data_IF_053543798087
#
_entry.id   IF_053543798087
#
_cell.length_a   1.000
_cell.length_b   1.000
_cell.length_c   1.000
_cell.angle_alpha   90.00
_cell.angle_beta   90.00
_cell.angle_gamma   90.00
#
_symmetry.space_group_name_H-M   'P 1'
#
loop_
_entity.id
_entity.type
_entity.pdbx_description
1 polymer ?
#
# COMPACT_ATOMS: atom_id res chain seq x y z
N UNK A 1 2.65 18.69 4.65
CA UNK A 1 2.26 18.19 6.03
C UNK A 1 3.04 18.24 7.08
N UNK A 2 3.89 17.30 6.88
CA UNK A 2 5.06 17.15 7.76
C UNK A 2 6.17 17.99 8.30
N UNK A 3 6.60 19.18 6.95
CA UNK A 3 7.42 20.06 7.37
C UNK A 3 8.56 19.81 6.57
N UNK A 4 8.76 18.21 6.03
CA UNK A 4 10.17 17.24 5.59
C UNK A 4 10.14 18.19 4.72
N UNK A 5 11.75 18.24 4.00
CA UNK A 5 12.19 18.43 2.57
C UNK A 5 13.22 17.61 2.35
N UNK A 6 12.61 16.94 0.95
CA UNK A 6 13.48 15.93 0.62
C UNK A 6 14.65 16.43 -0.36
N UNK A 7 15.93 15.73 -0.62
CA UNK A 7 16.30 15.66 -1.48
C UNK A 7 16.55 15.10 -2.70
N UNK A 8 17.25 15.72 -3.76
CA UNK A 8 16.48 15.25 -5.25
C UNK A 8 16.98 13.86 -5.56
N UNK A 9 17.95 13.12 -4.28
CA UNK A 9 18.50 11.69 -4.60
C UNK A 9 16.90 10.89 -4.05
N UNK A 10 16.52 11.44 -2.95
CA UNK A 10 15.70 10.92 -2.31
C UNK A 10 13.68 10.81 -3.57
N UNK A 11 14.02 11.81 -4.35
CA UNK A 11 12.97 11.84 -4.82
C UNK A 11 13.09 11.26 -6.18
N UNK A 12 14.48 11.19 -6.73
CA UNK A 12 15.23 9.98 -7.83
C UNK A 12 14.60 8.67 -7.62
N UNK A 13 14.79 8.57 -6.32
CA UNK A 13 14.17 7.00 -5.88
C UNK A 13 12.85 6.79 -5.62
N UNK A 14 11.90 7.88 -4.96
CA UNK A 14 10.43 7.64 -5.42
C UNK A 14 9.86 7.60 -6.91
N UNK A 15 10.55 8.45 -7.53
CA UNK A 15 10.02 7.47 -8.93
C UNK A 15 10.82 6.31 -9.75
N UNK A 16 11.71 6.21 -8.86
CA UNK A 16 12.62 4.40 -9.30
C UNK A 16 11.30 3.67 -8.73
N UNK A 17 11.34 3.50 -7.23
CA UNK A 17 10.22 2.89 -6.29
C UNK A 17 9.18 2.67 -8.00
N UNK A 18 8.29 4.30 -7.88
CA UNK A 18 6.80 3.74 -8.43
C UNK A 18 6.76 3.22 -9.96
N UNK A 19 7.84 2.95 -10.31
CA UNK A 19 8.32 2.73 -11.80
C UNK A 19 8.41 0.78 -11.55
N UNK A 20 9.30 0.58 -10.73
CA UNK A 20 9.71 -0.42 -10.90
C UNK A 20 8.55 -1.17 -9.93
N UNK A 21 7.96 -0.71 -9.05
CA UNK A 21 6.34 -1.37 -8.42
C UNK A 21 5.23 -1.48 -9.87
N UNK A 22 5.26 -0.80 -10.75
CA UNK A 22 3.93 -0.40 -12.07
C UNK A 22 4.65 -1.67 -12.91
N UNK A 23 6.12 -1.97 -13.14
CA UNK A 23 6.44 -3.06 -13.94
C UNK A 23 6.17 -4.85 -13.35
N UNK A 24 6.55 -4.76 -11.69
CA UNK A 24 6.31 -5.27 -11.16
C UNK A 24 4.54 -6.27 -11.22
N UNK A 25 4.42 -5.23 -10.60
CA UNK A 25 2.52 -5.77 -11.34
C UNK A 25 1.85 -6.06 -12.60
N UNK A 26 2.46 -5.59 -13.30
CA UNK A 26 1.64 -6.01 -14.97
C UNK A 26 1.57 -7.25 -14.99
N UNK A 27 0.57 -7.77 -15.65
CA UNK A 27 0.06 -8.91 -15.56
C UNK A 27 0.75 -9.47 -17.03
N UNK A 28 1.33 -10.83 -16.70
CA UNK A 28 2.65 -11.77 -17.65
C UNK A 28 1.79 -12.44 -18.38
N UNK A 29 -0.14 -12.49 -18.47
CA UNK A 29 -0.63 -12.94 -19.63
C UNK A 29 -1.82 -13.47 -19.25
N UNK A 30 -2.37 -12.63 -19.25
CA UNK A 30 -3.84 -13.25 -19.66
C UNK A 30 -4.36 -11.62 -20.40
N UNK A 31 -4.76 -11.23 -21.39
CA UNK A 31 -5.24 -10.34 -22.18
C UNK A 31 -6.78 -11.49 -22.19
N UNK A 32 -7.42 -11.15 -21.18
CA UNK A 32 -8.82 -11.04 -20.02
C UNK A 32 -9.58 -10.84 -21.45
N UNK A 33 -10.53 -11.89 -21.94
CA UNK A 33 -11.25 -11.36 -23.24
C UNK A 33 -12.30 -10.45 -22.82
N UNK A 34 -11.44 -9.32 -23.10
CA UNK A 34 -12.48 -7.91 -23.43
C UNK A 34 -13.83 -8.27 -23.84
N UNK A 35 -14.48 -8.59 -23.66
CA UNK A 35 -15.66 -8.53 -23.87
C UNK A 35 -15.93 -7.49 -24.94
N UNK A 36 -16.18 -7.34 -26.14
CA UNK A 36 -16.01 -5.96 -27.30
C UNK A 36 -16.89 -4.96 -26.75
N UNK A 37 -17.43 -4.82 -25.72
CA UNK A 37 -18.38 -3.87 -24.94
C UNK A 37 -17.97 -3.05 -23.61
N UNK A 38 -16.34 -3.01 -23.60
CA UNK A 38 -16.01 -1.94 -22.63
C UNK A 38 -16.59 -0.81 -22.58
N UNK A 39 -17.51 -0.24 -22.72
CA UNK A 39 -17.85 1.50 -23.18
C UNK A 39 -16.74 2.26 -22.43
N UNK A 40 -16.53 3.08 -23.36
CA UNK A 40 -15.05 3.92 -23.13
C UNK A 40 -15.62 4.77 -21.55
N UNK A 41 -16.72 5.11 -21.54
CA UNK A 41 -17.02 5.38 -19.80
C UNK A 41 -16.88 5.00 -18.91
N UNK A 42 -17.08 3.27 -18.75
CA UNK A 42 -16.70 2.70 -18.04
C UNK A 42 -15.05 2.54 -17.45
N UNK A 43 -14.10 2.65 -18.45
CA UNK A 43 -13.01 2.69 -18.54
C UNK A 43 -12.03 4.07 -17.49
N UNK A 44 -13.51 5.32 -17.82
CA UNK A 44 -12.85 6.73 -17.29
C UNK A 44 -13.31 6.51 -15.90
N UNK A 45 -14.20 6.24 -15.83
CA UNK A 45 -15.30 5.69 -14.42
C UNK A 45 -13.90 5.12 -13.52
N UNK A 46 -13.69 3.84 -14.12
CA UNK A 46 -12.52 2.90 -13.02
C UNK A 46 -10.77 3.76 -13.34
N UNK A 47 -10.56 4.97 -14.02
CA UNK A 47 -9.25 5.53 -13.58
C UNK A 47 -9.81 6.99 -13.29
N UNK A 48 -11.07 7.57 -12.97
CA UNK A 48 -11.39 8.74 -11.81
C UNK A 48 -11.49 7.76 -10.55
N UNK A 49 -11.94 6.59 -10.32
CA UNK A 49 -11.90 6.19 -8.90
C UNK A 49 -10.29 5.96 -8.59
N UNK A 50 -9.58 5.25 -9.35
CA UNK A 50 -8.32 4.69 -8.78
C UNK A 50 -7.54 6.26 -8.55
N UNK A 51 -7.69 7.34 -9.71
CA UNK A 51 -6.73 8.44 -8.71
C UNK A 51 -7.91 8.97 -7.62
N UNK A 52 -8.98 9.14 -7.44
CA UNK A 52 -9.65 9.64 -6.16
C UNK A 52 -8.71 8.81 -4.76
N UNK A 53 -8.57 7.20 -5.30
CA UNK A 53 -8.35 6.32 -3.93
C UNK A 53 -6.86 6.88 -3.81
N UNK A 54 -5.90 6.88 -4.97
CA UNK A 54 -4.60 7.47 -4.53
C UNK A 54 -4.39 8.41 -3.95
N UNK A 55 -5.28 9.76 -4.20
CA UNK A 55 -4.87 10.85 -3.20
C UNK A 55 -5.41 10.34 -1.65
N UNK A 56 -6.40 10.44 -1.71
CA UNK A 56 -7.35 9.65 -0.42
C UNK A 56 -6.19 8.64 0.15
N UNK A 57 -6.09 7.85 -0.46
CA UNK A 57 -4.85 7.05 0.52
C UNK A 57 -3.76 7.56 0.85
N UNK A 58 -3.26 8.52 -0.21
CA UNK A 58 -1.38 9.60 0.00
C UNK A 58 -2.03 10.82 1.11
N UNK A 59 -2.94 11.75 0.86
CA UNK A 59 -3.65 12.27 2.37
C UNK A 59 -3.71 11.39 3.80
N UNK A 60 -4.79 10.48 3.98
CA UNK A 60 -5.25 9.78 4.65
C UNK A 60 -3.48 9.65 5.73
N UNK A 61 -2.53 8.64 5.02
CA UNK A 61 -1.18 8.15 5.57
C UNK A 61 -0.47 9.53 5.67
N UNK A 62 -0.46 10.54 5.07
CA UNK A 62 0.35 11.28 5.87
C UNK A 62 -0.53 11.98 6.83
N UNK A 63 -1.55 12.11 6.82
CA UNK A 63 -2.16 12.66 8.11
C UNK A 63 -2.54 11.87 9.01
N UNK A 64 -2.73 10.35 8.97
CA UNK A 64 -2.45 9.83 10.34
C UNK A 64 -1.18 9.52 10.66
N UNK A 65 0.19 10.12 9.80
CA UNK A 65 1.44 9.98 10.16
C UNK A 65 1.29 11.44 11.42
N UNK A 66 0.90 12.08 11.04
CA UNK A 66 0.79 13.92 11.36
C UNK A 66 0.48 13.62 13.04
N UNK A 67 -0.69 13.09 12.74
CA UNK A 67 -1.39 12.80 14.67
C UNK A 67 -0.85 11.76 15.26
N UNK A 68 -0.50 11.00 14.69
CA UNK A 68 0.95 10.14 15.60
C UNK A 68 1.60 10.45 16.01
N UNK A 69 2.14 11.66 15.13
CA UNK A 69 3.89 11.97 15.88
C UNK A 69 3.52 13.54 16.47
N UNK A 70 2.72 14.19 16.15
CA UNK A 70 2.05 15.85 16.63
C UNK A 70 1.39 15.45 18.04
N UNK A 71 0.39 14.78 18.52
CA UNK A 71 -0.06 14.66 19.60
C UNK A 71 0.40 13.52 20.69
N UNK A 72 -0.15 13.64 21.94
CA UNK A 72 0.62 12.93 23.26
C UNK A 72 -0.63 11.51 23.24
N UNK A 73 -1.56 11.75 22.41
CA UNK A 73 -2.44 10.15 23.07
C UNK A 73 -1.53 9.05 22.09
N UNK A 74 -1.82 7.90 23.19
CA UNK A 74 -1.35 6.96 22.79
C UNK A 74 -1.47 5.97 21.41
N UNK A 75 -0.82 5.46 20.64
CA UNK A 75 -0.76 4.21 19.13
C UNK A 75 -2.63 3.78 19.30
N UNK A 76 -2.46 2.63 20.29
CA UNK A 76 -3.51 1.82 21.10
C UNK A 76 -4.76 2.96 20.60
N UNK A 77 -5.02 3.92 21.21
CA UNK A 77 -5.79 4.84 21.39
C UNK A 77 -6.38 5.72 20.13
N UNK A 78 -5.25 6.17 19.34
CA UNK A 78 -5.79 6.60 17.98
C UNK A 78 -6.04 5.54 17.15
N UNK A 79 -5.49 4.19 17.23
CA UNK A 79 -6.28 3.19 16.64
C UNK A 79 -7.58 2.45 16.59
N UNK A 80 -7.97 2.96 18.25
CA UNK A 80 -9.30 2.69 18.79
C UNK A 80 -10.03 3.35 18.29
N UNK A 81 -9.68 4.64 18.40
CA UNK A 81 -11.20 6.15 17.67
C UNK A 81 -11.10 5.67 15.99
N UNK A 82 -10.01 5.69 15.52
CA UNK A 82 -10.00 5.06 14.27
C UNK A 82 -11.22 4.20 13.98
N UNK A 83 -10.65 3.08 14.14
CA UNK A 83 -11.68 1.67 14.40
C UNK A 83 -13.12 1.45 15.07
N UNK A 84 -13.60 2.69 15.70
CA UNK A 84 -14.51 3.00 15.85
C UNK A 84 -15.25 3.79 15.11
N UNK A 85 -14.80 5.23 14.13
CA UNK A 85 -15.30 5.22 13.27
C UNK A 85 -15.38 4.57 11.73
N UNK A 86 -14.48 3.54 11.68
CA UNK A 86 -14.34 2.76 10.50
C UNK A 86 -15.46 1.85 10.50
N UNK A 87 -16.00 1.37 11.93
CA UNK A 87 -17.09 0.31 11.90
C UNK A 87 -18.26 0.85 11.87
N UNK A 88 -18.68 2.48 11.86
CA UNK A 88 -20.05 2.70 10.62
C UNK A 88 -19.84 2.86 9.35
N UNK A 89 -18.41 3.10 9.00
CA UNK A 89 -18.00 3.22 7.60
C UNK A 89 -18.28 1.90 6.83
N UNK A 90 -18.31 1.08 7.65
CA UNK A 90 -18.40 -0.45 7.14
C UNK A 90 -19.24 -1.00 7.37
N UNK A 91 -20.52 -0.74 8.39
CA UNK A 91 -21.88 -1.39 7.97
C UNK A 91 -22.61 -0.18 7.03
N UNK A 92 -22.04 1.04 7.03
CA UNK A 92 -22.79 1.97 6.03
C UNK A 92 -22.84 1.04 4.19
N UNK A 93 -21.54 0.76 4.07
CA UNK A 93 -21.26 0.49 3.11
C UNK A 93 -21.95 -1.13 2.81
N UNK A 94 -22.24 -2.12 3.53
CA UNK A 94 -22.67 -3.23 3.50
C UNK A 94 -24.39 -2.80 3.96
N UNK A 95 -24.64 -1.80 3.56
CA UNK A 95 -25.92 -1.10 3.76
C UNK A 95 -26.37 -0.74 2.53
N UNK A 96 -25.66 -0.29 1.78
CA UNK A 96 -25.92 0.61 0.84
C UNK A 96 -25.59 -0.61 -0.72
N UNK A 97 -24.83 -1.74 -0.23
CA UNK A 97 -24.22 -2.22 -1.60
C UNK A 97 -24.76 -3.43 -1.42
N UNK A 98 -24.64 -4.50 -0.17
CA UNK A 98 -24.64 -5.68 0.09
C UNK A 98 -26.07 -6.18 0.58
N UNK A 99 -27.34 -5.30 1.08
CA UNK A 99 -28.38 -5.05 2.44
C UNK A 99 -28.77 -6.41 1.34
N UNK A 100 -29.11 -6.47 0.28
CA UNK A 100 -30.45 -7.94 -0.26
C UNK A 100 -29.95 -9.30 0.02
N UNK A 101 -28.07 -9.17 -0.35
CA UNK A 101 -27.33 -10.35 0.20
C UNK A 101 -27.80 -10.83 1.30
N UNK A 102 -26.81 -9.83 2.77
CA UNK A 102 -27.03 -9.93 3.71
C UNK A 102 -28.43 -10.30 5.00
N UNK A 103 -29.37 -9.72 4.19
CA UNK A 103 -31.45 -9.82 4.60
C UNK A 103 -31.43 -11.43 4.33
N UNK A 104 -31.24 -11.93 2.82
CA UNK A 104 -31.46 -13.14 2.70
C UNK A 104 -30.91 -14.12 3.23
N UNK A 105 -29.27 -14.46 3.47
CA UNK A 105 -28.52 -15.13 3.54
C UNK A 105 -27.69 -14.84 4.79
N UNK A 106 -27.78 -13.74 5.38
CA UNK A 106 -27.24 -13.62 6.87
C UNK A 106 -25.57 -13.07 6.74
N UNK A 107 -25.38 -12.10 7.60
CA UNK A 107 -23.94 -11.32 7.96
C UNK A 107 -22.73 -12.09 7.51
N UNK A 108 -22.90 -13.37 8.16
CA UNK A 108 -21.69 -14.47 8.05
C UNK A 108 -21.68 -15.47 7.29
N UNK A 109 -22.98 -15.12 5.94
CA UNK A 109 -22.61 -16.69 4.76
C UNK A 109 -21.48 -16.50 4.22
N UNK A 110 -21.32 -17.72 4.00
CA UNK A 110 -19.83 -18.10 3.53
C UNK A 110 -18.72 -17.77 4.44
N UNK A 111 -18.64 -17.66 5.61
CA UNK A 111 -17.24 -17.66 6.39
C UNK A 111 -16.99 -19.07 6.74
N UNK A 112 -15.58 -19.74 6.32
CA UNK A 112 -14.78 -20.28 6.97
C UNK A 112 -14.08 -20.16 7.55
N UNK A 113 -12.74 -20.90 7.97
CA UNK A 113 -11.87 -21.05 8.51
C UNK A 113 -11.05 -20.02 7.65
N UNK A 114 -10.49 -20.38 6.66
CA UNK A 114 -9.64 -19.31 5.90
C UNK A 114 -9.87 -17.95 5.75
N UNK A 115 -11.27 -17.91 5.48
CA UNK A 115 -11.81 -16.29 5.90
C UNK A 115 -11.34 -15.37 7.43
N UNK A 116 -11.57 -16.27 8.37
CA UNK A 116 -11.19 -16.01 9.75
C UNK A 116 -9.83 -16.21 10.10
N UNK A 117 -9.08 -16.65 9.15
CA UNK A 117 -7.62 -16.54 9.04
C UNK A 117 -6.82 -14.79 8.19
N UNK A 118 -7.83 -14.67 7.51
CA UNK A 118 -7.51 -13.31 5.99
C UNK A 118 -7.78 -12.47 7.18
N UNK A 119 -9.19 -12.44 8.19
CA UNK A 119 -9.74 -11.25 9.04
C UNK A 119 -8.63 -11.40 10.01
N UNK A 120 -8.42 -11.96 10.42
CA UNK A 120 -6.99 -11.77 11.64
C UNK A 120 -5.97 -11.25 11.00
N UNK A 121 -5.54 -11.73 10.09
CA UNK A 121 -4.24 -11.22 9.54
C UNK A 121 -4.81 -9.77 9.04
N UNK A 122 -5.79 -9.55 8.49
CA UNK A 122 -5.67 -8.28 7.79
C UNK A 122 -6.13 -7.24 9.54
N UNK A 123 -6.66 -7.56 10.39
CA UNK A 123 -6.42 -7.05 11.64
C UNK A 123 -5.01 -7.10 12.18
N UNK A 124 -3.96 -7.55 12.14
CA UNK A 124 -3.20 -7.95 12.81
C UNK A 124 -2.25 -6.94 11.92
N UNK A 125 -2.14 -6.69 10.46
CA UNK A 125 -1.23 -5.92 9.45
C UNK A 125 -1.83 -4.81 9.77
N UNK A 126 -3.18 -4.36 9.48
CA UNK A 126 -3.56 -2.48 9.97
C UNK A 126 -2.46 -2.33 11.48
N UNK A 127 -1.97 -3.18 12.59
CA UNK A 127 -1.89 -2.93 13.98
C UNK A 127 -0.09 -2.44 13.42
N UNK A 128 0.44 -3.52 12.70
CA UNK A 128 2.05 -4.07 12.49
C UNK A 128 2.05 -2.38 11.89
N UNK A 129 1.26 -1.89 10.32
CA UNK A 129 0.89 -0.54 9.83
C UNK A 129 0.97 0.96 10.83
N UNK A 130 0.46 0.38 11.43
CA UNK A 130 0.10 1.55 12.65
C UNK A 130 2.03 1.78 13.25
N UNK A 131 2.29 1.38 13.27
CA UNK A 131 3.45 1.18 14.32
C UNK A 131 4.02 1.25 13.41
N UNK A 132 4.56 0.88 12.68
CA UNK A 132 5.50 1.21 11.11
C UNK A 132 5.40 2.57 10.58
N UNK A 133 4.29 3.29 10.81
CA UNK A 133 4.31 4.68 10.68
C UNK A 133 4.35 5.39 11.65
N UNK A 134 4.24 5.18 13.26
CA UNK A 134 4.97 5.34 14.16
C UNK A 134 6.08 6.02 14.21
N UNK A 135 6.96 4.46 14.32
CA UNK A 135 8.58 4.19 14.42
C UNK A 135 9.43 4.55 13.29
N UNK A 136 8.66 4.79 12.06
CA UNK A 136 9.47 5.03 10.95
C UNK A 136 8.79 6.09 9.99
N UNK A 137 8.12 6.27 8.75
CA UNK A 137 7.76 7.09 8.44
C UNK A 137 6.03 6.30 7.28
N UNK A 138 5.41 7.24 6.59
CA UNK A 138 4.72 6.68 5.48
C UNK A 138 5.39 6.59 4.50
N UNK A 139 6.65 6.54 4.05
CA UNK A 139 7.65 6.45 3.24
C UNK A 139 8.42 4.88 2.90
N UNK A 140 8.78 4.91 4.47
CA UNK A 140 8.94 3.92 4.40
C UNK A 140 8.50 3.00 4.41
N UNK A 141 6.84 3.35 4.81
CA UNK A 141 6.40 2.28 4.77
C UNK A 141 5.59 1.61 3.30
N UNK A 142 5.98 2.40 2.56
CA UNK A 142 5.99 2.39 0.70
C UNK A 142 6.80 1.46 0.17
N UNK A 143 7.78 1.83 0.96
CA UNK A 143 9.35 0.74 0.25
C UNK A 143 9.30 -0.57 0.82
N UNK A 144 8.85 -0.82 2.16
CA UNK A 144 8.70 -2.20 3.04
C UNK A 144 7.27 -2.81 2.33
N UNK A 145 6.40 -2.25 2.09
CA UNK A 145 5.07 -3.14 1.33
C UNK A 145 5.62 -3.22 -0.31
N UNK A 146 6.19 -2.37 -0.94
CA UNK A 146 6.85 -2.71 -2.45
C UNK A 146 7.87 -3.53 -2.41
N UNK A 147 9.07 -3.91 -1.25
CA UNK A 147 9.66 -5.17 -1.00
C UNK A 147 8.97 -6.20 -1.02
N UNK A 148 8.07 -6.45 0.03
CA UNK A 148 7.11 -7.48 0.29
C UNK A 148 6.58 -8.12 -0.68
N UNK A 149 6.17 -6.97 -1.81
CA UNK A 149 5.45 -7.58 -2.80
C UNK A 149 6.59 -8.71 -3.53
N UNK A 150 7.80 -8.20 -3.48
CA UNK A 150 9.08 -9.17 -4.68
C UNK A 150 9.04 -9.96 -4.02
N UNK A 151 9.27 -10.30 -2.20
CA UNK A 151 9.59 -11.44 -1.73
C UNK A 151 8.11 -12.29 -1.49
N UNK A 152 7.14 -12.11 -1.39
CA UNK A 152 6.08 -12.94 -1.78
C UNK A 152 5.82 -13.46 -2.89
N UNK A 153 6.18 -12.54 -4.26
CA UNK A 153 6.32 -13.18 -5.42
C UNK A 153 7.42 -14.00 -5.32
N UNK A 154 8.47 -14.00 -5.00
CA UNK A 154 9.73 -15.34 -5.25
C UNK A 154 9.60 -16.08 -4.22
N UNK A 155 8.51 -15.81 -3.32
CA UNK A 155 8.58 -17.09 -2.17
C UNK A 155 7.36 -18.12 -3.43
N UNK A 156 6.58 -17.35 -4.27
CA UNK A 156 5.26 -17.92 -4.66
C UNK A 156 5.72 -19.04 -5.91
N UNK A 157 6.82 -18.12 -6.41
CA UNK A 157 7.86 -18.86 -6.99
C UNK A 157 8.33 -19.83 -6.96
N UNK A 158 9.44 -19.91 -5.61
CA UNK A 158 9.59 -21.06 -5.50
C UNK A 158 9.06 -22.25 -4.49
N UNK A 159 8.38 -22.00 -3.95
CA UNK A 159 7.53 -22.90 -2.85
C UNK A 159 6.64 -23.41 -3.33
N UNK A 160 5.46 -22.82 -4.13
CA UNK A 160 4.39 -22.96 -4.75
C UNK A 160 3.98 -23.13 -6.15
N UNK A 161 5.09 -22.36 -6.79
CA UNK A 161 4.93 -22.98 -8.53
C UNK A 161 4.18 -22.36 -8.99
N UNK A 162 3.37 -21.37 -8.71
CA UNK A 162 2.12 -20.63 -9.10
C UNK A 162 2.49 -19.57 -10.21
N UNK A 163 3.58 -19.31 -9.77
CA UNK A 163 3.98 -17.82 -10.39
C UNK A 163 5.57 -18.18 -11.63
N UNK A 164 5.67 -17.75 -12.39
CA UNK A 164 6.61 -17.94 -13.58
C UNK A 164 6.99 -16.06 -13.53
N UNK A 165 8.27 -15.99 -12.79
CA UNK A 165 9.26 -14.58 -12.93
C UNK A 165 8.87 -13.87 -14.58
N UNK A 166 8.75 -13.16 -15.13
CA UNK A 166 8.95 -12.88 -16.49
C UNK A 166 10.06 -11.47 -16.33
N UNK A 167 10.73 -11.45 -17.78
CA UNK A 167 11.28 -10.98 -17.37
C UNK A 167 11.59 -9.20 -17.35
N UNK A 168 9.78 -8.88 -17.40
CA UNK A 168 9.65 -7.52 -16.77
C UNK A 168 9.62 -7.37 -15.54
N UNK A 169 8.87 -8.32 -14.58
CA UNK A 169 9.08 -8.46 -13.18
C UNK A 169 10.57 -8.27 -13.09
N UNK A 170 11.97 -9.50 -12.97
CA UNK A 170 12.58 -9.13 -12.74
C UNK A 170 13.04 -7.92 -13.17
N UNK A 171 13.22 -7.09 -14.35
CA UNK A 171 13.46 -5.71 -14.22
C UNK A 171 13.19 -4.73 -12.98
N UNK A 172 11.48 -4.84 -13.14
CA UNK A 172 10.86 -4.36 -11.82
C UNK A 172 11.54 -4.39 -10.65
N UNK A 173 11.46 -5.58 -10.23
CA UNK A 173 12.03 -6.00 -8.80
C UNK A 173 13.29 -5.47 -8.55
N UNK A 174 14.69 -5.48 -10.15
CA UNK A 174 15.37 -5.50 -9.49
C UNK A 174 15.62 -3.43 -9.91
N UNK A 175 14.67 -2.77 -10.10
CA UNK A 175 15.10 -1.65 -10.10
C UNK A 175 14.44 -0.50 -8.43
N UNK A 176 13.35 -1.41 -8.10
CA UNK A 176 12.94 -1.71 -6.62
C UNK A 176 14.06 -1.38 -5.42
N UNK A 177 14.66 -2.39 -5.78
CA UNK A 177 15.95 -2.92 -5.03
C UNK A 177 16.80 -1.76 -4.95
N UNK A 178 17.74 -1.73 -6.28
CA UNK A 178 18.23 -0.48 -6.40
C UNK A 178 17.75 0.79 -5.63
N UNK A 179 16.37 1.06 -5.92
CA UNK A 179 15.59 2.42 -5.28
C UNK A 179 15.75 2.22 -3.70
N UNK A 180 15.02 1.05 -2.97
CA UNK A 180 15.35 1.70 -1.63
C UNK A 180 16.67 1.86 -1.37
N UNK A 181 18.28 0.88 -2.42
CA UNK A 181 18.91 1.33 -1.31
C UNK A 181 19.72 2.78 -1.90
N UNK A 182 19.44 3.29 -2.50
CA UNK A 182 19.33 4.88 -3.21
C UNK A 182 18.88 5.47 -1.80
N UNK A 183 17.42 5.81 -1.75
CA UNK A 183 16.77 6.16 -0.60
C UNK A 183 17.57 6.26 0.60
N UNK A 184 17.93 5.19 1.36
CA UNK A 184 19.13 4.67 2.40
C UNK A 184 20.45 5.48 2.57
N UNK A 185 20.42 5.85 1.35
CA UNK A 185 22.15 6.66 0.77
C UNK A 185 21.85 8.16 1.67
N UNK A 186 22.81 8.51 2.75
CA UNK A 186 23.10 9.54 3.46
C UNK A 186 24.45 9.83 3.05
N UNK A 187 24.06 11.52 1.82
CA UNK A 187 25.56 11.94 1.23
C UNK A 187 26.21 12.04 2.15
N UNK A 188 27.82 11.82 2.65
CA UNK A 188 28.50 12.52 2.92
C UNK A 188 28.55 14.15 3.70
N UNK A 189 28.08 14.71 4.72
CA UNK A 189 28.65 16.08 4.51
C UNK A 189 29.60 17.23 4.45
N UNK A 190 29.97 17.70 3.44
CA UNK A 190 31.13 18.63 3.06
C UNK A 190 31.60 18.90 5.14
N UNK A 191 32.85 18.10 5.42
CA UNK A 191 33.30 18.71 6.90
C UNK A 191 33.60 20.21 6.59
N UNK A 192 33.25 21.26 7.50
CA UNK A 192 33.46 22.56 7.63
C UNK A 192 34.84 22.80 7.68
N UNK A 193 35.65 23.54 6.60
CA UNK A 193 36.62 23.94 6.28
C UNK A 193 36.96 24.79 7.39
N UNK A 194 37.61 24.41 8.59
CA UNK A 194 38.38 25.29 9.25
C UNK A 194 38.89 26.31 8.66
N UNK A 195 38.56 27.43 8.29
CA UNK A 195 39.53 28.61 7.53
C UNK A 195 39.95 29.09 8.92
N UNK A 196 41.27 28.83 9.57
CA UNK A 196 42.36 29.04 10.38
C UNK A 196 42.44 30.90 10.34
#
# INVERSE_FOLDING_TARGET
MLGRSLNRLKWLALILLTGGVALVQMPAGESSKTSANADTSDSIVGLLAVLAACFSSGFAGVYFEKILKTTNVSLWMRNLQLAFFSIFGGFLMCWLYDWQAIEKDGFLQGYNTIIWIVVALQAYGGLVIALVVKYADNILKGFAVSLSIILSSFISWWFLADFTPSLMFAAGATIVIVSTFVYGYEPKSPNPTHTA
#
